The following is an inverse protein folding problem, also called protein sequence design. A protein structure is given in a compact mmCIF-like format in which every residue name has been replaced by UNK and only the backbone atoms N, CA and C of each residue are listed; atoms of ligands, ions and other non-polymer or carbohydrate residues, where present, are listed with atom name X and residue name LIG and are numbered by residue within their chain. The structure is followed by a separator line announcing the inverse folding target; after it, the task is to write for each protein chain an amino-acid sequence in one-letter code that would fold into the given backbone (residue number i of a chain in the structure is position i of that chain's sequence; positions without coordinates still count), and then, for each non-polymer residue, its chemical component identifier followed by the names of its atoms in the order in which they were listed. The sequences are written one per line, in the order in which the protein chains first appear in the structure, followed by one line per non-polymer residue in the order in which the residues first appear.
data_IF_142987283575
#
_entry.id   IF_142987283575
#
_cell.length_a   1.000
_cell.length_b   1.000
_cell.length_c   1.000
_cell.angle_alpha   90.00
_cell.angle_beta   90.00
_cell.angle_gamma   90.00
#
_symmetry.space_group_name_H-M   'P 1'
#
loop_
_entity.id
_entity.type
_entity.pdbx_description
1 polymer ?
#
# COMPACT_ATOMS: atom_id res chain seq x y z
N UNK A 1 -10.46 12.94 -14.54
CA UNK A 1 -10.80 10.70 -15.17
C UNK A 1 -9.19 10.94 -15.32
N UNK A 2 -8.57 10.37 -14.32
CA UNK A 2 -7.44 9.44 -15.34
C UNK A 2 -8.04 8.00 -16.09
N UNK A 3 -7.59 8.61 -17.15
CA UNK A 3 -7.75 7.81 -18.63
C UNK A 3 -7.06 6.41 -18.24
N UNK A 4 -7.45 5.41 -18.59
CA UNK A 4 -6.90 3.45 -17.82
C UNK A 4 -5.45 3.91 -18.85
N UNK A 5 -4.43 4.58 -18.52
CA UNK A 5 -3.56 4.95 -19.04
C UNK A 5 -2.78 3.37 -19.05
N UNK A 6 -2.27 2.04 -20.13
CA UNK A 6 -1.37 0.86 -19.91
C UNK A 6 -0.42 1.32 -19.75
N UNK A 7 0.08 2.09 -19.82
CA UNK A 7 1.33 2.61 -19.16
C UNK A 7 1.82 2.49 -17.37
N UNK A 8 0.40 2.90 -16.94
CA UNK A 8 0.49 3.01 -15.53
C UNK A 8 -0.40 1.58 -14.58
N UNK A 9 0.53 1.75 -13.48
CA UNK A 9 -0.57 0.14 -12.87
C UNK A 9 0.12 0.38 -11.07
N UNK A 10 -1.11 -0.25 -10.31
CA UNK A 10 -1.31 0.29 -9.05
C UNK A 10 -0.65 -0.56 -8.31
N UNK A 11 0.28 -0.65 -7.04
CA UNK A 11 0.81 -1.44 -6.05
C UNK A 11 -0.01 -2.51 -6.40
N UNK A 12 -1.52 -2.59 -5.89
CA UNK A 12 -2.27 -3.48 -5.26
C UNK A 12 -2.79 -4.40 -6.89
N UNK A 13 -2.40 -3.76 -7.92
CA UNK A 13 -2.29 -4.71 -8.95
C UNK A 13 -1.83 -5.77 -9.66
N UNK A 14 0.09 -5.09 -8.68
CA UNK A 14 1.46 -5.50 -8.73
C UNK A 14 0.70 -7.01 -8.02
N UNK A 15 0.25 -6.99 -5.95
CA UNK A 15 -0.01 -7.81 -5.23
C UNK A 15 -1.03 -8.75 -6.18
N UNK A 16 -2.24 -8.38 -6.82
CA UNK A 16 -3.20 -9.17 -7.00
C UNK A 16 -2.45 -10.12 -8.76
N UNK A 17 -1.74 -9.73 -9.43
CA UNK A 17 -0.76 -10.39 -10.11
C UNK A 17 0.20 -11.37 -9.59
N UNK A 18 0.69 -10.99 -8.88
CA UNK A 18 1.34 -12.01 -8.41
C UNK A 18 0.68 -13.34 -7.23
N UNK A 19 -0.53 -12.93 -6.66
CA UNK A 19 -1.61 -14.20 -6.59
C UNK A 19 -2.06 -14.86 -7.06
N UNK A 20 -2.63 -14.35 -7.99
CA UNK A 20 -3.22 -15.10 -9.59
C UNK A 20 -2.31 -15.92 -10.20
N UNK A 21 -0.69 -16.07 -10.68
CA UNK A 21 0.06 -16.59 -10.68
C UNK A 21 0.38 -17.55 -10.00
N UNK A 22 0.23 -17.36 -8.72
CA UNK A 22 0.76 -18.72 -7.38
C UNK A 22 -0.56 -19.60 -7.04
N UNK A 23 -1.81 -18.91 -7.61
CA UNK A 23 -3.57 -19.59 -7.53
C UNK A 23 -3.64 -19.26 -5.77
N UNK A 24 -3.52 -18.39 -5.38
CA UNK A 24 -3.77 -17.59 -4.61
C UNK A 24 -5.37 -16.37 -4.69
N UNK A 25 -6.23 -16.73 -3.54
CA UNK A 25 -6.93 -15.43 -3.86
C UNK A 25 -6.43 -13.81 -2.78
N UNK A 26 -6.59 -13.54 -3.54
CA UNK A 26 -5.41 -11.85 -3.28
C UNK A 26 -6.20 -11.46 -2.12
N UNK A 27 -8.11 -11.54 -1.50
CA UNK A 27 -8.42 -11.20 -0.55
C UNK A 27 -8.52 -11.77 0.72
N UNK A 28 -7.96 -13.32 0.93
CA UNK A 28 -7.97 -14.46 1.92
C UNK A 28 -7.21 -13.46 2.76
N UNK A 29 -6.00 -12.84 2.99
CA UNK A 29 -5.46 -12.51 4.05
C UNK A 29 -6.38 -11.11 4.64
N UNK A 30 -6.41 -10.47 4.08
CA UNK A 30 -8.09 -9.37 4.53
C UNK A 30 -8.96 -9.98 5.16
N UNK A 31 -9.90 -11.27 4.33
CA UNK A 31 -10.59 -11.32 5.33
C UNK A 31 -10.14 -12.40 6.62
N UNK A 32 -9.32 -13.10 6.25
CA UNK A 32 -8.41 -13.83 7.92
C UNK A 32 -8.30 -12.67 8.86
N UNK A 33 -7.42 -11.32 8.09
CA UNK A 33 -7.37 -10.19 9.07
C UNK A 33 -7.95 -9.93 9.83
N UNK A 34 -9.67 -9.67 9.19
CA UNK A 34 -11.19 -8.53 9.68
C UNK A 34 -10.92 -10.14 10.92
N UNK A 35 -11.85 -11.00 10.05
CA UNK A 35 -12.16 -12.54 10.63
C UNK A 35 -12.00 -12.64 12.48
N UNK A 36 -10.23 -12.21 12.52
CA UNK A 36 -9.49 -12.28 13.77
C UNK A 36 -9.99 -11.17 14.62
N UNK A 37 -9.92 -10.01 13.82
CA UNK A 37 -10.23 -8.36 14.52
C UNK A 37 -11.27 -8.47 14.97
N UNK A 38 -12.89 -8.98 14.50
CA UNK A 38 -13.61 -8.73 14.28
C UNK A 38 -14.59 -8.62 15.84
N UNK A 39 -14.01 -9.65 16.29
CA UNK A 39 -14.68 -10.16 17.56
C UNK A 39 -13.94 -9.36 18.90
N UNK A 40 -12.72 -8.67 18.49
CA UNK A 40 -12.49 -7.49 19.87
C UNK A 40 -12.96 -6.72 19.47
N UNK A 41 -13.51 -5.78 18.56
CA UNK A 41 -14.30 -4.72 18.39
C UNK A 41 -15.75 -4.83 18.42
N UNK A 42 -16.30 -6.17 18.49
CA UNK A 42 -17.68 -6.39 19.17
C UNK A 42 -17.99 -6.81 20.14
N UNK A 43 -16.43 -6.89 20.95
CA UNK A 43 -16.42 -6.97 22.31
C UNK A 43 -16.12 -6.00 23.50
N UNK A 44 -16.46 -4.70 22.60
CA UNK A 44 -16.02 -3.39 22.68
C UNK A 44 -14.36 -3.68 23.77
N UNK A 45 -13.59 -4.23 23.38
CA UNK A 45 -12.34 -3.87 23.89
C UNK A 45 -12.03 -2.74 24.31
N UNK A 46 -10.66 -2.68 24.82
CA UNK A 46 -10.01 -1.15 25.19
C UNK A 46 -9.07 -0.99 23.64
N UNK A 47 -8.84 0.18 23.69
CA UNK A 47 -8.19 0.46 22.05
C UNK A 47 -6.94 0.41 22.21
N UNK A 48 -6.10 0.19 23.24
CA UNK A 48 -4.71 -0.39 23.48
C UNK A 48 -4.96 -1.92 23.16
N UNK A 49 -5.87 -2.53 23.52
CA UNK A 49 -5.89 -3.90 23.40
C UNK A 49 -6.09 -4.75 21.93
N UNK A 50 -7.31 -3.90 21.33
CA UNK A 50 -7.58 -3.35 19.97
C UNK A 50 -6.29 -3.09 19.24
N UNK A 51 -5.40 -2.04 19.33
CA UNK A 51 -4.20 -1.81 18.77
C UNK A 51 -3.36 -2.86 18.96
N UNK A 52 -2.88 -3.58 19.85
CA UNK A 52 -2.39 -4.65 20.60
C UNK A 52 -2.44 -6.14 19.51
N UNK A 53 -4.08 -6.23 19.44
CA UNK A 53 -4.14 -7.47 18.74
C UNK A 53 -3.74 -6.87 17.16
N UNK A 54 -4.11 -6.11 16.63
CA UNK A 54 -4.04 -5.33 15.17
C UNK A 54 -2.46 -6.10 14.89
N UNK A 55 -1.50 -5.30 15.82
CA UNK A 55 -0.47 -5.89 15.72
C UNK A 55 0.31 -7.17 15.54
N UNK A 56 -0.34 -7.93 16.67
CA UNK A 56 0.28 -10.08 16.64
C UNK A 56 -0.21 -10.41 15.45
N UNK A 57 -1.52 -9.82 15.23
CA UNK A 57 -2.24 -10.35 13.66
C UNK A 57 -1.53 -10.14 12.67
N UNK A 58 -1.03 -8.97 12.64
CA UNK A 58 -0.19 -8.26 11.43
C UNK A 58 1.14 -8.44 11.03
N UNK A 59 2.18 -9.35 12.49
CA UNK A 59 3.32 -9.79 12.63
C UNK A 59 3.24 -10.83 11.81
N UNK A 60 1.78 -12.21 12.55
CA UNK A 60 1.70 -12.97 11.55
C UNK A 60 1.60 -13.31 10.93
N UNK A 61 0.69 -12.47 9.60
CA UNK A 61 0.77 -12.55 8.10
C UNK A 61 1.81 -12.45 7.80
N UNK A 62 2.78 -11.15 8.11
CA UNK A 62 4.23 -11.34 8.10
C UNK A 62 4.86 -12.06 7.73
N UNK A 63 5.00 -13.30 8.85
CA UNK A 63 5.76 -14.32 9.52
C UNK A 63 5.69 -15.57 8.27
N UNK A 64 4.01 -15.43 8.16
CA UNK A 64 4.19 -16.83 7.07
C UNK A 64 4.56 -16.28 5.38
N UNK A 65 5.06 -15.50 5.50
CA UNK A 65 5.29 -15.46 3.77
C UNK A 65 4.45 -15.15 3.09
N UNK A 66 3.31 -14.93 3.42
CA UNK A 66 2.28 -14.85 1.93
C UNK A 66 2.67 -13.86 1.18
N UNK A 67 2.95 -12.58 1.43
CA UNK A 67 3.60 -11.51 0.82
C UNK A 67 5.27 -11.56 0.82
N UNK A 68 5.85 -12.13 -0.43
CA UNK A 68 6.98 -11.53 -0.67
C UNK A 68 7.40 -10.86 -0.44
N UNK A 69 8.97 -10.06 0.13
CA UNK A 69 9.29 -9.10 0.07
C UNK A 69 9.62 -8.80 -1.96
N UNK A 70 10.20 -9.34 -2.20
CA UNK A 70 10.28 -9.73 -3.65
C UNK A 70 9.27 -9.40 -4.42
N UNK A 71 8.18 -9.41 -4.60
CA UNK A 71 7.12 -9.17 -5.23
C UNK A 71 7.04 -8.36 -6.50
N UNK A 72 7.09 -6.88 -6.01
CA UNK A 72 7.31 -5.83 -6.75
C UNK A 72 8.70 -5.91 -8.12
N UNK A 73 9.94 -5.97 -7.16
CA UNK A 73 11.41 -6.44 -8.00
C UNK A 73 10.88 -8.00 -9.03
N UNK A 74 10.18 -8.63 -8.75
CA UNK A 74 9.68 -9.99 -9.43
C UNK A 74 9.07 -9.46 -10.87
N UNK A 75 8.01 -8.25 -10.71
CA UNK A 75 7.01 -7.87 -11.40
C UNK A 75 7.97 -7.07 -12.32
N UNK A 76 8.70 -5.95 -11.96
CA UNK A 76 9.41 -5.20 -13.08
C UNK A 76 10.36 -5.51 -13.58
N UNK A 77 11.10 -7.14 -13.19
CA UNK A 77 12.01 -8.09 -13.89
C UNK A 77 11.65 -8.58 -15.03
N UNK A 78 9.77 -8.62 -15.16
CA UNK A 78 9.36 -8.85 -15.66
C UNK A 78 8.74 -8.42 -17.23
N UNK A 79 8.78 -6.87 -16.80
CA UNK A 79 8.03 -5.55 -17.66
C UNK A 79 8.89 -5.09 -18.30
N UNK A 80 10.28 -4.97 -17.93
CA UNK A 80 11.34 -3.97 -18.15
C UNK A 80 12.51 -5.10 -18.42
N UNK A 81 12.78 -5.02 -20.10
CA UNK A 81 13.22 -5.63 -20.87
C UNK A 81 14.88 -5.57 -20.63
N UNK A 82 15.47 -4.91 -20.16
CA UNK A 82 16.94 -4.46 -20.26
C UNK A 82 17.00 -4.39 -18.38
N UNK A 83 18.61 -4.35 -17.81
CA UNK A 83 19.17 -3.75 -16.85
C UNK A 83 19.04 -2.36 -16.72
N UNK A 84 19.56 -1.97 -17.39
CA UNK A 84 19.66 -0.20 -17.80
C UNK A 84 18.65 0.49 -17.39
N UNK A 85 17.22 -0.23 -17.71
CA UNK A 85 15.85 0.16 -17.95
C UNK A 85 15.56 0.11 -16.16
N UNK A 86 15.60 -0.84 -15.84
CA UNK A 86 15.49 -1.16 -14.57
C UNK A 86 16.35 -0.71 -13.31
N UNK A 87 17.74 -0.37 -13.79
CA UNK A 87 18.62 0.58 -13.16
C UNK A 87 18.00 1.90 -12.63
N UNK A 88 17.32 2.67 -14.00
CA UNK A 88 16.62 3.91 -14.41
C UNK A 88 15.64 4.13 -13.33
N UNK A 89 14.82 3.07 -13.95
CA UNK A 89 13.20 2.73 -13.52
C UNK A 89 13.39 2.66 -11.30
N UNK A 90 14.76 1.62 -11.29
CA UNK A 90 14.69 2.00 -9.74
C UNK A 90 14.82 3.68 -8.55
N UNK A 91 15.97 4.07 -9.36
CA UNK A 91 16.79 5.12 -9.11
C UNK A 91 15.24 5.72 -9.13
N UNK A 92 14.55 6.30 -10.20
CA UNK A 92 13.19 7.13 -10.02
C UNK A 92 12.26 7.42 -9.00
N UNK A 93 11.94 5.53 -9.14
CA UNK A 93 10.85 5.28 -8.48
C UNK A 93 11.22 5.73 -6.86
N UNK A 94 12.51 5.23 -6.48
CA UNK A 94 13.19 5.55 -4.77
C UNK A 94 12.85 6.98 -4.84
N UNK A 95 13.52 8.00 -5.31
CA UNK A 95 13.44 9.12 -5.73
C UNK A 95 11.84 9.64 -5.17
N UNK A 96 10.65 9.11 -6.16
CA UNK A 96 9.35 9.67 -6.33
C UNK A 96 8.68 9.23 -4.81
N UNK A 97 8.98 7.63 -4.38
CA UNK A 97 8.55 7.32 -3.28
C UNK A 97 8.63 7.99 -1.97
N UNK A 98 10.17 8.19 -2.10
CA UNK A 98 10.65 9.38 -1.09
C UNK A 98 9.67 10.49 -1.12
N UNK A 99 9.65 11.70 -2.24
CA UNK A 99 8.79 12.63 -1.91
C UNK A 99 7.80 12.48 -1.72
N UNK A 100 7.02 11.27 -2.07
CA UNK A 100 5.56 11.18 -1.87
C UNK A 100 5.21 11.07 -0.63
N UNK A 101 6.09 10.30 0.12
CA UNK A 101 6.13 9.86 1.78
C UNK A 101 6.26 11.05 2.03
N UNK A 102 7.43 11.68 1.97
CA UNK A 102 7.81 13.72 2.85
C UNK A 102 6.33 14.05 2.39
N UNK A 103 5.37 14.29 1.68
CA UNK A 103 4.14 15.37 1.10
C UNK A 103 3.08 14.75 1.63
N UNK A 104 2.71 13.49 1.81
CA UNK A 104 2.37 12.73 2.25
C UNK A 104 1.93 13.33 3.89
N UNK A 105 3.39 13.09 4.59
CA UNK A 105 3.64 12.84 5.85
C UNK A 105 3.98 14.62 6.16
N UNK A 106 3.99 15.31 5.36
CA UNK A 106 3.67 16.77 5.74
C UNK A 106 2.56 17.77 5.82
N UNK A 107 1.73 17.08 4.76
CA UNK A 107 0.51 17.57 4.34
C UNK A 107 -0.64 16.37 5.33
N UNK A 108 -0.21 15.46 6.08
CA UNK A 108 -0.79 14.48 6.93
C UNK A 108 -2.37 13.81 5.87
N UNK A 109 -1.56 13.58 4.44
CA UNK A 109 -2.75 12.33 3.74
C UNK A 109 -2.86 11.44 4.16
N UNK A 110 -4.08 11.08 4.54
CA UNK A 110 -4.72 9.67 4.83
C UNK A 110 -4.77 8.41 3.66
N UNK A 111 -4.69 7.00 4.10
CA UNK A 111 -5.89 6.54 3.05
C UNK A 111 -4.77 6.19 2.12
N UNK A 112 -3.28 5.79 2.54
CA UNK A 112 -2.50 5.41 1.38
C UNK A 112 -2.27 3.81 1.20
N UNK A 113 -3.41 3.18 0.03
CA UNK A 113 -3.98 1.85 0.29
C UNK A 113 -2.69 1.82 -0.98
N UNK A 114 -2.57 0.51 -1.28
CA UNK A 114 -1.61 -0.12 -2.67
C UNK A 114 -2.58 0.39 -3.78
N UNK A 115 -4.21 0.43 -3.91
CA UNK A 115 -4.23 0.72 -5.16
C UNK A 115 -4.49 2.06 -5.50
N UNK A 116 -4.21 3.14 -4.64
CA UNK A 116 -4.25 4.92 -4.65
C UNK A 116 -2.60 4.78 -5.36
N UNK A 117 -1.68 4.01 -4.82
CA UNK A 117 -0.36 4.50 -5.77
C UNK A 117 -0.17 3.33 -6.86
N UNK A 118 -0.28 4.35 -8.03
CA UNK A 118 0.03 4.42 -9.12
C UNK A 118 1.20 4.63 -9.25
N UNK A 119 2.27 3.75 -10.50
CA UNK A 119 3.31 3.83 -10.88
C UNK A 119 3.34 4.03 -12.43
N UNK A 120 4.16 4.72 -12.88
CA UNK A 120 4.25 4.33 -14.80
C UNK A 120 5.50 3.42 -14.64
N UNK A 121 5.31 2.12 -15.45
CA UNK A 121 6.01 1.00 -15.51
C UNK A 121 7.36 1.44 -16.36
N UNK A 122 7.57 2.40 -17.55
CA UNK A 122 8.33 2.96 -18.08
C UNK A 122 9.35 3.82 -17.43
N UNK A 123 8.95 4.53 -16.57
CA UNK A 123 9.79 5.83 -15.78
C UNK A 123 9.95 6.10 -14.29
N UNK A 124 9.12 5.40 -13.81
CA UNK A 124 8.92 4.72 -12.17
C UNK A 124 8.99 5.90 -11.61
N UNK A 125 7.87 6.83 -12.22
CA UNK A 125 7.02 8.20 -11.76
C UNK A 125 5.79 7.55 -11.01
N UNK A 126 5.79 8.06 -9.86
CA UNK A 126 5.08 8.03 -8.99
C UNK A 126 3.93 9.24 -8.80
N UNK A 127 2.37 8.75 -9.00
CA UNK A 127 1.08 9.25 -8.79
C UNK A 127 0.24 8.89 -7.47
N UNK A 128 0.05 9.76 -6.74
CA UNK A 128 -0.68 9.51 -5.71
C UNK A 128 -2.13 9.95 -6.03
N UNK A 129 -3.29 8.75 -6.31
CA UNK A 129 -4.93 9.26 -6.85
C UNK A 129 -5.53 9.90 -5.23
N UNK A 130 -6.18 10.58 -5.13
CA UNK A 130 -6.81 11.07 -3.76
C UNK A 130 -5.60 11.63 -2.80
N UNK A 131 -6.01 12.94 -2.47
CA UNK A 131 -5.42 13.77 -1.73
C UNK A 131 -6.64 14.29 -0.51
N UNK A 132 -6.67 13.07 0.09
CA UNK A 132 -7.75 13.55 1.15
C UNK A 132 -6.80 13.68 2.45
N UNK A 133 -6.80 14.87 2.97
CA UNK A 133 -6.18 15.18 4.07
C UNK A 133 -6.87 14.34 5.34
N UNK A 134 -5.91 13.65 6.44
CA UNK A 134 -6.44 12.57 7.11
C UNK A 134 -7.14 13.90 8.46
N UNK A 135 -8.46 13.20 8.76
CA UNK A 135 -9.73 13.70 9.69
C UNK A 135 -8.73 14.11 10.73
N UNK A 136 -7.44 14.58 11.18
CA UNK A 136 -7.24 14.78 12.12
C UNK A 136 -6.79 16.24 12.37
N UNK A 137 -6.77 16.39 11.16
CA UNK A 137 -7.06 18.48 11.02
C UNK A 137 -7.91 18.95 11.60
N UNK A 138 -9.21 17.98 11.26
CA UNK A 138 -10.40 18.58 11.95
C UNK A 138 -10.94 19.04 13.26
N UNK A 139 -9.71 18.29 14.42
CA UNK A 139 -10.23 18.00 15.22
C UNK A 139 -8.74 19.82 15.91
N UNK A 140 -8.07 19.64 15.69
CA UNK A 140 -7.15 20.92 15.59
C UNK A 140 -7.64 22.51 15.83
N UNK A 141 -8.36 22.46 14.68
CA UNK A 141 -9.65 23.26 14.26
C UNK A 141 -10.59 23.58 15.47
N UNK A 142 -11.11 22.78 16.09
CA UNK A 142 -11.67 22.81 17.39
C UNK A 142 -11.54 23.31 18.68
N UNK A 143 -9.84 23.02 18.36
CA UNK A 143 -9.10 23.41 20.02
C UNK A 143 -8.89 25.23 19.95
N UNK A 144 -8.94 25.61 19.04
CA UNK A 144 -8.47 27.02 18.77
C UNK A 144 -9.75 28.00 18.66
N UNK A 145 -10.82 27.47 19.15
CA UNK A 145 -12.16 28.74 19.26
C UNK A 145 -12.50 28.28 20.94
#
# INVERSE_FOLDING_TARGET
MVEDDLMYSTLGEVYEFDCARHGRDSYEQMSDFKEKLNPAIVDRRSPEDVAKLRREIYDNIINLEYVSDRIFTQYMYKILPSCDLLWLFRKEFAVQLALSGFVSYTLQIGERTPNKILFAKDKGKIVQNNFQPCKFIHWIGNIVH
#
